data_IF_547595040565
#
_entry.id   IF_547595040565
#
_cell.length_a   1.000
_cell.length_b   1.000
_cell.length_c   1.000
_cell.angle_alpha   90.00
_cell.angle_beta   90.00
_cell.angle_gamma   90.00
#
_symmetry.space_group_name_H-M   'P 1'
#
loop_
_entity.id
_entity.type
_entity.pdbx_description
1 polymer ?
#
# COMPACT_ATOMS: atom_id res chain seq x y z
N UNK A 1 7.46 13.05 15.17
CA UNK A 1 8.41 12.00 14.41
C UNK A 1 7.55 11.64 13.39
N UNK A 2 8.34 10.68 12.56
CA UNK A 2 8.22 9.87 11.48
C UNK A 2 6.95 9.41 11.37
N UNK A 3 6.16 8.52 12.40
CA UNK A 3 4.79 7.66 12.46
C UNK A 3 3.69 8.79 12.45
N UNK A 4 3.98 9.72 13.09
CA UNK A 4 2.62 10.75 13.31
C UNK A 4 2.76 11.51 11.89
N UNK A 5 3.99 11.96 11.38
CA UNK A 5 3.92 12.54 9.69
C UNK A 5 3.45 11.28 8.69
N UNK A 6 3.86 9.98 8.70
CA UNK A 6 3.25 9.19 8.06
C UNK A 6 1.75 8.95 7.95
N UNK A 7 1.16 9.13 9.49
CA UNK A 7 -0.43 9.18 9.59
C UNK A 7 -0.90 10.30 9.17
N UNK A 8 -0.18 11.38 9.16
CA UNK A 8 -1.57 12.14 8.80
C UNK A 8 -1.01 12.79 7.18
N UNK A 9 -0.51 11.72 6.76
CA UNK A 9 0.00 12.33 4.54
C UNK A 9 -1.25 11.54 4.06
N UNK A 10 -1.26 9.91 5.27
CA UNK A 10 -1.99 9.17 4.63
C UNK A 10 -3.91 9.22 4.83
N UNK A 11 -4.08 10.36 6.24
CA UNK A 11 -4.90 10.55 6.68
C UNK A 11 -5.51 11.65 5.79
N UNK A 12 -5.12 12.63 4.96
CA UNK A 12 -5.14 13.88 4.42
C UNK A 12 -5.68 13.14 2.92
N UNK A 13 -5.08 11.57 2.40
CA UNK A 13 -5.59 10.87 0.78
C UNK A 13 -6.59 10.45 1.37
N UNK A 14 -6.69 9.36 2.48
CA UNK A 14 -7.71 8.59 2.95
C UNK A 14 -9.15 9.97 2.89
N UNK A 15 -9.21 10.59 3.17
CA UNK A 15 -10.21 11.89 3.27
C UNK A 15 -10.88 12.15 2.17
N UNK A 16 -10.29 12.03 1.26
CA UNK A 16 -10.84 12.43 -0.42
C UNK A 16 -10.96 11.19 -0.92
N UNK A 17 -11.07 9.94 0.05
CA UNK A 17 -11.57 8.37 -1.00
C UNK A 17 -12.70 7.78 -0.45
N UNK A 18 -12.70 8.44 0.71
CA UNK A 18 -14.27 7.98 1.55
C UNK A 18 -15.77 7.91 0.73
N UNK A 19 -16.36 7.08 0.63
CA UNK A 19 -17.70 6.87 -0.26
C UNK A 19 -17.21 6.68 -1.89
N UNK A 20 -16.01 6.68 -2.33
CA UNK A 20 -15.37 6.80 -4.02
C UNK A 20 -15.56 5.37 -4.05
N UNK A 21 -16.05 5.10 -5.32
CA UNK A 21 -15.60 3.50 -5.80
C UNK A 21 -14.53 3.44 -6.18
N UNK A 22 -14.32 2.15 -5.76
CA UNK A 22 -12.99 1.72 -6.06
C UNK A 22 -12.60 0.96 -7.20
N UNK A 23 -12.92 1.97 -8.41
CA UNK A 23 -12.26 1.72 -9.58
C UNK A 23 -11.33 2.54 -10.46
N UNK A 24 -10.54 2.20 -11.57
CA UNK A 24 -9.74 2.71 -12.45
C UNK A 24 -10.16 4.11 -12.50
N UNK A 25 -11.16 5.11 -12.30
CA UNK A 25 -11.06 6.34 -12.08
C UNK A 25 -10.08 7.13 -10.40
N UNK A 26 -10.89 6.59 -9.81
CA UNK A 26 -9.72 6.32 -8.14
C UNK A 26 -8.53 6.65 -8.63
N UNK A 27 -8.06 5.61 -9.19
CA UNK A 27 -6.52 5.28 -9.77
C UNK A 27 -6.22 6.70 -10.52
N UNK A 28 -6.90 6.99 -11.47
CA UNK A 28 -6.79 8.22 -11.90
C UNK A 28 -6.45 9.34 -11.54
N UNK A 29 -7.01 9.70 -10.62
CA UNK A 29 -7.50 10.86 -9.67
C UNK A 29 -5.78 10.65 -8.35
N UNK A 30 -6.06 9.87 -7.88
CA UNK A 30 -4.21 9.23 -7.13
C UNK A 30 -3.25 9.94 -7.97
N UNK A 31 -3.17 9.11 -9.17
CA UNK A 31 -1.40 9.27 -9.99
C UNK A 31 -1.96 11.11 -10.73
N UNK A 32 -2.98 11.81 -10.74
CA UNK A 32 -2.95 12.61 -10.98
C UNK A 32 -2.59 13.76 -9.76
N UNK A 33 -3.33 13.78 -8.83
CA UNK A 33 -3.13 14.49 -7.19
C UNK A 33 -2.05 14.49 -6.62
N UNK A 34 -1.46 12.92 -6.20
CA UNK A 34 0.30 12.45 -5.80
C UNK A 34 0.88 11.29 -7.30
N UNK A 35 1.45 12.32 -7.57
CA UNK A 35 1.57 11.59 -8.99
C UNK A 35 3.36 10.73 -8.19
N UNK A 36 3.58 9.95 -8.74
CA UNK A 36 5.03 8.99 -8.61
C UNK A 36 5.95 10.16 -7.86
N UNK A 37 6.10 10.76 -8.60
CA UNK A 37 7.41 11.98 -8.76
C UNK A 37 7.24 13.27 -7.90
N UNK A 38 5.97 13.11 -7.42
CA UNK A 38 5.11 14.12 -6.92
C UNK A 38 5.93 14.76 -4.99
N UNK A 39 6.01 15.32 -4.51
CA UNK A 39 6.42 15.91 -3.23
C UNK A 39 6.00 14.63 -2.04
N UNK A 40 4.56 14.58 -2.26
CA UNK A 40 3.59 13.72 -0.81
C UNK A 40 4.42 12.09 -1.43
N UNK A 41 4.02 11.44 -2.60
CA UNK A 41 4.39 9.99 -2.65
C UNK A 41 6.32 10.01 -2.64
N UNK A 42 6.83 11.06 -2.91
CA UNK A 42 8.25 10.46 -2.40
C UNK A 42 8.64 10.73 -0.70
N UNK A 43 8.19 11.48 -0.39
CA UNK A 43 8.10 11.59 1.00
C UNK A 43 7.38 10.43 1.45
N UNK A 44 5.82 9.72 1.70
CA UNK A 44 5.83 8.23 1.86
C UNK A 44 6.80 7.21 1.80
N UNK A 45 7.79 7.41 0.42
CA UNK A 45 8.62 6.58 0.25
C UNK A 45 9.65 6.98 1.65
N UNK A 46 10.54 7.82 1.75
CA UNK A 46 11.28 8.02 2.68
C UNK A 46 10.54 7.83 4.02
N UNK A 47 9.36 7.92 4.17
CA UNK A 47 8.72 7.51 5.85
C UNK A 47 8.48 6.08 5.61
N UNK A 48 8.40 5.08 4.69
CA UNK A 48 8.48 3.68 4.94
C UNK A 48 9.92 3.46 5.37
N UNK A 49 11.00 4.15 4.59
CA UNK A 49 12.22 3.30 4.82
C UNK A 49 12.63 4.00 6.27
N UNK A 50 12.48 5.21 6.70
CA UNK A 50 12.49 5.49 8.02
C UNK A 50 12.13 4.52 8.75
N UNK A 51 10.40 4.19 8.72
CA UNK A 51 10.01 3.50 9.58
C UNK A 51 10.57 2.15 9.50
N UNK A 52 10.93 1.48 8.45
CA UNK A 52 11.78 0.12 8.43
C UNK A 52 12.79 0.37 9.45
N UNK A 53 13.60 0.96 9.15
CA UNK A 53 14.89 1.07 9.65
C UNK A 53 14.69 1.52 11.45
N UNK A 54 13.95 1.85 12.03
CA UNK A 54 13.54 2.70 13.30
C UNK A 54 12.70 1.03 14.07
N UNK A 55 11.66 0.38 13.07
CA UNK A 55 11.19 -0.80 13.29
C UNK A 55 9.73 -0.43 13.49
N UNK A 56 9.10 0.87 13.60
CA UNK A 56 8.00 1.27 14.05
C UNK A 56 7.03 0.64 12.58
N UNK A 57 7.41 0.35 11.42
CA UNK A 57 6.54 -0.11 10.31
C UNK A 57 7.40 -1.29 9.83
N UNK A 58 6.85 -2.17 9.13
CA UNK A 58 7.16 -3.90 8.76
C UNK A 58 7.93 -4.65 9.90
N UNK A 59 7.20 -4.12 10.89
CA UNK A 59 8.15 -5.46 12.40
C UNK A 59 8.26 -6.40 11.97
N UNK A 60 7.42 -7.33 11.09
CA UNK A 60 7.38 -8.50 11.33
C UNK A 60 7.28 -9.21 9.73
N UNK A 61 8.29 -10.45 9.79
CA UNK A 61 8.92 -11.34 8.34
C UNK A 61 8.33 -12.36 8.32
N UNK A 62 7.92 -13.12 7.20
CA UNK A 62 7.50 -14.07 7.06
C UNK A 62 7.79 -14.47 5.27
N UNK A 63 7.91 -15.58 4.79
CA UNK A 63 8.52 -15.87 3.49
C UNK A 63 9.16 -14.89 2.89
N UNK A 64 10.05 -14.14 3.44
CA UNK A 64 10.83 -13.16 2.33
C UNK A 64 10.12 -11.89 1.76
N UNK A 65 9.17 -11.62 2.90
CA UNK A 65 8.12 -10.62 2.99
C UNK A 65 8.20 -9.74 4.42
N UNK A 66 8.19 -8.06 4.39
CA UNK A 66 8.26 -7.67 5.37
C UNK A 66 7.03 -6.62 5.48
N UNK A 67 6.60 -7.00 6.54
CA UNK A 67 4.79 -6.69 6.66
C UNK A 67 4.34 -6.55 7.89
N UNK A 68 3.20 -4.91 8.21
CA UNK A 68 2.79 -4.84 9.23
C UNK A 68 2.11 -3.51 9.11
N UNK A 69 0.67 -3.90 9.82
CA UNK A 69 -0.61 -2.67 9.99
C UNK A 69 0.22 -1.61 10.42
N UNK A 70 0.08 -0.21 9.86
CA UNK A 70 0.69 0.72 10.29
C UNK A 70 -0.91 1.66 11.43
N UNK A 71 -1.18 1.64 10.33
CA UNK A 71 -2.77 2.34 10.95
C UNK A 71 -3.76 1.09 10.80
N UNK A 72 -4.93 1.01 12.33
CA UNK A 72 -6.13 -0.01 12.12
C UNK A 72 -6.74 1.16 11.39
N UNK A 73 -8.12 -0.05 10.99
CA UNK A 73 -9.82 1.14 10.86
C UNK A 73 -9.78 1.19 12.02
N UNK A 74 -10.80 2.39 11.88
CA UNK A 74 -11.07 3.86 12.82
C UNK A 74 -9.79 4.60 13.31
N UNK A 75 -9.05 4.26 12.95
CA UNK A 75 -7.42 5.13 13.28
C UNK A 75 -7.40 6.98 12.52
N UNK A 76 -6.65 6.73 12.30
CA UNK A 76 -6.21 8.43 11.59
C UNK A 76 -7.08 8.84 9.60
N UNK A 77 -6.56 7.11 9.31
CA UNK A 77 -7.45 6.51 8.12
C UNK A 77 -8.74 6.65 7.94
N UNK A 78 -10.10 6.65 8.80
CA UNK A 78 -11.32 6.25 8.88
C UNK A 78 -11.55 5.17 8.96
N UNK A 79 -12.11 4.45 7.92
CA UNK A 79 -12.53 3.39 7.38
C UNK A 79 -11.46 2.59 7.09
N UNK A 80 -10.47 3.03 6.51
CA UNK A 80 -9.12 2.25 5.36
C UNK A 80 -8.47 1.96 7.04
N UNK A 81 -7.57 0.78 6.90
CA UNK A 81 -6.92 0.64 7.88
C UNK A 81 -5.30 0.85 6.69
N UNK A 82 -4.08 0.85 6.89
CA UNK A 82 -2.53 0.97 6.76
C UNK A 82 -1.96 -0.20 6.76
N UNK A 83 -1.59 -1.08 5.75
CA UNK A 83 -0.81 -2.03 5.98
C UNK A 83 0.56 -1.49 4.79
N UNK A 84 1.86 -1.79 5.41
CA UNK A 84 2.55 -1.40 4.32
C UNK A 84 3.45 -2.69 4.00
N UNK A 85 4.00 -3.37 3.38
CA UNK A 85 5.15 -4.21 2.69
C UNK A 85 5.99 -4.36 2.23
N UNK A 86 7.32 -4.95 2.39
CA UNK A 86 8.35 -5.33 1.32
C UNK A 86 8.53 -6.19 0.71
N UNK A 87 8.36 -5.96 -0.36
CA UNK A 87 8.92 -6.94 -1.61
C UNK A 87 9.74 -6.71 -2.41
N UNK A 88 10.84 -8.01 -2.56
CA UNK A 88 11.59 -8.16 -3.49
C UNK A 88 11.77 -9.32 -4.24
N UNK A 89 11.21 -9.52 -5.43
CA UNK A 89 11.37 -10.37 -6.84
C UNK A 89 10.52 -11.44 -6.03
N UNK A 90 9.79 -11.50 -5.56
CA UNK A 90 9.09 -12.29 -4.85
C UNK A 90 7.33 -12.68 -5.16
N UNK A 91 7.12 -13.80 -4.69
CA UNK A 91 5.38 -13.78 -5.06
C UNK A 91 4.35 -13.76 -3.28
N UNK A 92 3.86 -13.60 -3.21
CA UNK A 92 3.25 -13.68 -1.95
C UNK A 92 2.28 -14.84 -1.51
N UNK A 93 1.62 -14.48 -0.91
CA UNK A 93 0.34 -15.53 -0.48
C UNK A 93 -0.73 -15.04 -1.25
N UNK A 94 -1.42 -16.20 -1.45
CA UNK A 94 -2.77 -15.62 -2.40
C UNK A 94 -4.14 -14.92 -1.14
N UNK A 95 -4.41 -13.95 -1.77
CA UNK A 95 -5.61 -13.63 -0.95
C UNK A 95 -6.66 -13.02 -1.80
N UNK A 96 -8.30 -13.21 -1.28
CA UNK A 96 -9.03 -12.05 -1.83
C UNK A 96 -8.84 -9.98 -1.06
N UNK A 97 -9.89 -9.20 -1.99
CA UNK A 97 -10.16 -8.18 -1.09
C UNK A 97 -11.31 -8.27 -1.01
N UNK A 98 -12.38 -8.45 -0.43
CA UNK A 98 -13.64 -8.41 -0.17
C UNK A 98 -14.08 -7.03 -0.42
N UNK A 99 -12.92 -5.75 -0.16
CA UNK A 99 -14.17 -4.34 0.03
C UNK A 99 -13.45 -3.96 -1.24
N UNK A 100 -12.52 -4.39 -1.59
CA UNK A 100 -10.90 -3.31 -2.62
C UNK A 100 -9.85 -3.51 -1.52
N UNK A 101 -8.72 -2.78 -2.60
CA UNK A 101 -7.44 -2.55 -2.11
C UNK A 101 -7.27 -1.02 -3.11
N UNK A 102 -6.91 -0.02 -2.06
CA UNK A 102 -6.26 0.61 -3.09
C UNK A 102 -4.51 0.88 -2.56
N UNK A 103 -3.63 0.59 -3.25
CA UNK A 103 -2.26 0.76 -3.14
C UNK A 103 -1.33 1.53 -4.09
N UNK A 104 -0.36 1.79 -3.36
CA UNK A 104 0.82 2.29 -3.76
C UNK A 104 1.90 1.53 -4.15
N UNK A 105 3.17 1.83 -5.03
CA UNK A 105 4.29 1.07 -5.25
C UNK A 105 5.46 1.83 -5.44
N UNK A 106 6.37 1.51 -4.42
CA UNK A 106 7.19 2.75 -3.81
C UNK A 106 8.41 2.39 -3.81
N UNK A 107 8.87 2.17 -5.37
CA UNK A 107 10.19 1.57 -5.58
C UNK A 107 11.53 1.64 -4.62
N UNK A 108 12.47 0.71 -4.53
CA UNK A 108 13.45 0.71 -3.94
C UNK A 108 14.83 0.74 -4.56
N UNK A 109 14.59 -0.47 -4.78
CA UNK A 109 15.78 -1.05 -6.22
C UNK A 109 15.19 -1.41 -7.77
N UNK A 110 15.51 -0.93 -8.41
CA UNK A 110 15.75 -1.80 -10.10
C UNK A 110 14.80 -1.16 -10.43
N UNK A 111 13.63 -1.57 -11.00
CA UNK A 111 12.23 -0.76 -11.89
C UNK A 111 11.44 -1.75 -11.59
N UNK A 112 10.79 -2.19 -10.06
CA UNK A 112 10.11 -2.97 -9.69
C UNK A 112 8.67 -2.82 -9.80
N UNK A 113 8.04 -3.82 -10.03
CA UNK A 113 6.37 -3.84 -10.38
C UNK A 113 5.61 -4.36 -9.65
N UNK A 114 4.49 -4.29 -9.48
CA UNK A 114 3.26 -5.25 -8.66
C UNK A 114 2.34 -5.61 -9.00
N UNK A 115 2.15 -6.83 -9.55
CA UNK A 115 1.08 -6.80 -10.13
C UNK A 115 1.32 -6.89 -11.59
N UNK A 116 2.38 -6.28 -12.28
CA UNK A 116 2.57 -5.01 -13.85
C UNK A 116 2.25 -3.85 -13.45
N UNK A 117 1.70 -3.43 -12.25
CA UNK A 117 1.63 -2.04 -11.74
C UNK A 117 2.70 -1.74 -11.87
N UNK A 118 3.48 -0.60 -12.41
CA UNK A 118 4.43 -0.05 -12.58
C UNK A 118 4.51 0.93 -11.04
N UNK A 119 5.51 2.40 -10.55
CA UNK A 119 5.36 2.79 -9.68
C UNK A 119 4.15 4.26 -9.82
N UNK A 120 3.47 4.60 -8.40
CA UNK A 120 2.26 4.94 -8.56
C UNK A 120 1.09 4.26 -7.71
N UNK A 121 0.19 4.69 -7.46
CA UNK A 121 -0.90 4.34 -7.46
C UNK A 121 -1.92 3.74 -8.24
N UNK A 122 -2.60 2.36 -7.76
CA UNK A 122 -3.43 1.34 -8.19
C UNK A 122 -5.12 1.02 -7.69
N UNK A 123 -5.81 0.20 -7.86
CA UNK A 123 -6.82 -0.05 -7.12
C UNK A 123 -7.06 -1.41 -7.84
N UNK A 124 -7.60 -1.76 -6.97
CA UNK A 124 -8.49 -3.16 -7.26
C UNK A 124 -9.62 -3.33 -6.48
N UNK A 125 -10.77 -3.37 -7.53
CA UNK A 125 -12.07 -3.29 -6.91
C UNK A 125 -12.35 -4.21 -6.02
N UNK A 126 -13.61 -4.54 -5.51
CA UNK A 126 -14.28 -5.14 -4.16
C UNK A 126 -14.33 -6.71 -5.02
N UNK A 127 -14.11 -7.65 -4.54
CA UNK A 127 -13.75 -9.63 -4.87
C UNK A 127 -12.82 -9.78 -5.76
N UNK A 128 -11.90 -8.68 -6.00
CA UNK A 128 -10.36 -8.77 -6.41
C UNK A 128 -9.81 -10.25 -5.73
N UNK A 129 -9.23 -11.01 -6.78
CA UNK A 129 -7.92 -11.66 -5.58
C UNK A 129 -6.51 -12.05 -6.94
N UNK A 130 -5.52 -12.26 -5.93
CA UNK A 130 -4.25 -12.65 -6.21
C UNK A 130 -3.30 -12.85 -5.76
N UNK A 131 -2.31 -13.26 -7.00
CA UNK A 131 -0.92 -13.56 -5.54
C UNK A 131 0.16 -12.26 -5.98
N UNK A 132 -0.03 -11.50 -4.70
CA UNK A 132 0.59 -9.89 -4.95
C UNK A 132 2.33 -10.63 -4.94
N UNK A 133 2.75 -9.96 -6.05
CA UNK A 133 4.15 -10.28 -6.76
C UNK A 133 4.65 -8.81 -6.89
N UNK A 134 5.74 -8.61 -6.95
CA UNK A 134 6.83 -7.92 -6.92
C UNK A 134 7.76 -8.25 -8.07
N UNK A 135 8.37 -7.81 -9.16
CA UNK A 135 9.34 -8.49 -10.21
C UNK A 135 10.01 -6.83 -10.75
N UNK A 136 11.37 -7.54 -10.79
CA UNK A 136 11.78 -6.49 -11.27
C UNK A 136 12.71 -5.57 -10.38
N UNK A 137 12.65 -5.67 -9.29
CA UNK A 137 13.36 -5.07 -8.14
C UNK A 137 12.66 -5.60 -6.97
N UNK A 138 13.07 -3.84 -5.83
CA UNK A 138 12.45 -4.36 -4.86
C UNK A 138 11.60 -2.85 -4.43
N UNK A 139 10.54 -3.19 -3.72
CA UNK A 139 9.74 -2.10 -3.38
C UNK A 139 9.14 -1.97 -2.18
N UNK A 140 8.43 -0.92 -1.12
CA UNK A 140 7.38 -0.85 -0.45
C UNK A 140 6.12 -0.79 -1.43
N UNK A 141 5.20 -1.50 -0.66
CA UNK A 141 4.47 -1.48 -0.99
C UNK A 141 2.74 -1.06 -0.20
N UNK A 142 2.08 -0.05 0.23
CA UNK A 142 1.16 0.60 0.52
C UNK A 142 0.06 0.19 0.62
N UNK A 143 -0.93 -0.40 1.63
CA UNK A 143 -2.09 -1.08 1.08
C UNK A 143 -2.96 0.03 2.19
N UNK A 144 -4.40 0.74 0.89
CA UNK A 144 -5.25 1.22 1.50
C UNK A 144 -6.76 0.27 2.14
N UNK A 145 -6.94 -0.73 3.06
CA UNK A 145 -8.21 -1.47 2.72
C UNK A 145 -9.26 -1.09 3.67
N UNK A 146 -10.57 -0.74 2.85
CA UNK A 146 -12.07 -0.69 3.31
C UNK A 146 -11.86 -1.78 4.31
N UNK A 147 -11.89 -1.08 5.78
CA UNK A 147 -12.30 -2.07 6.80
C UNK A 147 -11.29 -3.11 7.11
N UNK A 148 -10.12 -2.59 6.55
CA UNK A 148 -8.88 -3.39 6.77
C UNK A 148 -9.36 -5.14 6.27
N UNK A 149 -9.89 -5.32 5.58
CA UNK A 149 -10.29 -6.66 5.15
C UNK A 149 -9.51 -7.42 4.27
N UNK A 150 -9.06 -8.60 4.11
CA UNK A 150 -8.60 -9.41 3.50
C UNK A 150 -8.58 -10.96 4.26
N UNK A 151 -8.51 -11.93 2.91
CA UNK A 151 -9.24 -12.77 2.83
C UNK A 151 -7.90 -14.13 2.59
N UNK A 152 -7.22 -14.55 3.18
CA UNK A 152 -6.28 -15.66 2.96
C UNK A 152 -6.92 -17.01 2.58
N UNK A 153 -6.47 -17.30 1.01
CA UNK A 153 -7.19 -18.42 0.84
C UNK A 153 -6.46 -20.18 0.72
N UNK A 154 -5.20 -19.71 1.09
CA UNK A 154 -4.23 -20.77 0.87
C UNK A 154 -3.97 -21.54 -0.52
N UNK A 155 -4.35 -20.75 -1.52
CA UNK A 155 -4.52 -21.72 -2.60
C UNK A 155 -3.11 -21.15 -3.03
#
# INVERSE_FOLDING_TARGET
MSAEEFSMLLSGIAAQLEGVPLDRRMAAFLNEEYPADGADFQRLGELCAEGEREGWLMSREAGGVKFGRAIKTGGATGQFSVDVVRMKDIKGPHHVHPTGEIGAVIPIEGAPKFDEFAPGWYVYPPGSDHHPTVSGGDAYVIYLLPEGAIEFTGK
#
